data_IF_735268768720
#
_entry.id   IF_735268768720
#
_cell.length_a   1.000
_cell.length_b   1.000
_cell.length_c   1.000
_cell.angle_alpha   90.00
_cell.angle_beta   90.00
_cell.angle_gamma   90.00
#
_symmetry.space_group_name_H-M   'P 1'
#
loop_
_entity.id
_entity.type
_entity.pdbx_description
1 polymer ?
#
# COMPACT_ATOMS: atom_id res chain seq x y z
N UNK A 1 1.88 -20.04 -15.75
CA UNK A 1 2.18 -20.21 -14.72
C UNK A 1 1.28 -19.52 -13.27
N UNK A 2 0.75 -20.68 -12.31
CA UNK A 2 0.35 -19.90 -11.58
C UNK A 2 0.95 -19.30 -10.50
N UNK A 3 0.42 -18.41 -9.47
CA UNK A 3 1.31 -18.02 -8.06
C UNK A 3 1.12 -19.41 -7.21
N UNK A 4 0.40 -20.20 -7.23
CA UNK A 4 0.43 -21.24 -6.47
C UNK A 4 1.86 -22.12 -6.39
N UNK A 5 1.74 -22.64 -7.84
CA UNK A 5 3.24 -22.99 -8.36
C UNK A 5 4.29 -22.56 -7.99
N UNK A 6 4.31 -21.21 -8.24
CA UNK A 6 5.66 -20.49 -8.00
C UNK A 6 5.99 -20.60 -6.37
N UNK A 7 5.16 -20.14 -5.54
CA UNK A 7 5.23 -20.51 -4.32
C UNK A 7 5.78 -21.79 -3.36
N UNK A 8 5.57 -23.20 -4.02
CA UNK A 8 5.25 -24.03 -3.81
C UNK A 8 7.29 -24.17 -4.38
N UNK A 9 7.71 -24.21 -5.45
CA UNK A 9 9.12 -24.08 -6.20
C UNK A 9 9.76 -23.37 -5.13
N UNK A 10 9.45 -21.99 -4.74
CA UNK A 10 10.17 -21.17 -3.61
C UNK A 10 10.45 -21.89 -2.63
N UNK A 11 9.70 -23.07 -2.03
CA UNK A 11 10.20 -23.72 -0.51
C UNK A 11 11.47 -24.65 -1.28
N UNK A 12 11.60 -25.38 -2.60
CA UNK A 12 12.61 -26.42 -2.45
C UNK A 12 13.70 -25.37 -3.33
N UNK A 13 13.64 -24.76 -4.35
CA UNK A 13 14.22 -23.78 -4.97
C UNK A 13 14.28 -22.22 -4.66
N UNK A 14 15.69 -21.55 -5.27
CA UNK A 14 15.84 -20.37 -4.96
C UNK A 14 14.58 -19.13 -6.78
N UNK A 15 14.42 -18.19 -5.67
CA UNK A 15 13.41 -17.55 -6.75
C UNK A 15 14.77 -17.34 -7.91
N UNK A 16 15.87 -17.09 -8.13
CA UNK A 16 16.48 -16.64 -8.94
C UNK A 16 16.27 -17.88 -10.33
N UNK A 17 16.66 -18.78 -9.70
CA UNK A 17 16.61 -20.07 -10.40
C UNK A 17 15.21 -20.47 -10.78
N UNK A 18 14.03 -20.15 -9.99
CA UNK A 18 12.67 -20.16 -10.53
C UNK A 18 12.23 -19.22 -11.75
N UNK A 19 12.65 -18.00 -11.62
CA UNK A 19 12.71 -16.46 -12.35
C UNK A 19 13.24 -16.99 -14.03
N UNK A 20 14.37 -17.67 -13.75
CA UNK A 20 15.15 -18.05 -14.68
C UNK A 20 14.69 -19.13 -15.79
N UNK A 21 14.71 -20.61 -15.08
CA UNK A 21 14.56 -21.73 -15.85
C UNK A 21 12.83 -21.52 -16.19
N UNK A 22 11.76 -21.35 -15.08
CA UNK A 22 10.46 -21.67 -15.08
C UNK A 22 9.58 -20.30 -15.51
N UNK A 23 9.96 -19.04 -15.25
CA UNK A 23 9.34 -18.35 -15.93
C UNK A 23 10.16 -16.73 -16.92
N UNK A 24 11.58 -17.20 -16.99
CA UNK A 24 12.08 -16.67 -17.83
C UNK A 24 12.13 -14.71 -17.85
N UNK A 25 11.69 -14.11 -16.89
CA UNK A 25 11.37 -12.94 -16.72
C UNK A 25 12.22 -12.25 -15.17
N UNK A 26 13.47 -13.27 -15.11
CA UNK A 26 14.04 -12.59 -14.46
C UNK A 26 13.69 -12.28 -13.17
N UNK A 27 15.08 -12.75 -11.96
CA UNK A 27 14.94 -12.94 -10.20
C UNK A 27 13.78 -11.31 -9.95
N UNK A 28 14.54 -10.39 -10.63
CA UNK A 28 13.44 -8.96 -10.05
C UNK A 28 12.56 -8.94 -10.72
N UNK A 29 11.93 -9.16 -11.71
CA UNK A 29 10.19 -9.27 -12.31
C UNK A 29 9.60 -9.94 -11.27
N UNK A 30 10.30 -11.53 -11.10
CA UNK A 30 9.56 -12.93 -9.77
C UNK A 30 9.69 -12.00 -8.95
N UNK A 31 10.46 -11.42 -8.01
CA UNK A 31 9.74 -10.79 -6.66
C UNK A 31 9.11 -9.73 -6.56
N UNK A 32 9.18 -8.73 -7.90
CA UNK A 32 7.95 -7.53 -7.82
C UNK A 32 6.79 -8.05 -7.75
N UNK A 33 6.33 -9.19 -8.98
CA UNK A 33 4.93 -9.94 -8.62
C UNK A 33 4.93 -10.54 -7.40
N UNK A 34 5.92 -11.32 -6.97
CA UNK A 34 5.05 -12.01 -5.67
C UNK A 34 4.82 -11.09 -5.20
N UNK A 35 5.57 -9.48 -4.62
CA UNK A 35 5.43 -8.55 -4.20
C UNK A 35 4.04 -8.02 -4.30
N UNK A 36 3.73 -7.89 -5.77
CA UNK A 36 2.47 -7.14 -5.82
C UNK A 36 1.22 -8.20 -5.69
N UNK A 37 1.24 -9.63 -5.54
CA UNK A 37 0.40 -10.59 -5.09
C UNK A 37 0.22 -10.21 -3.73
N UNK A 38 0.67 -9.56 -3.34
CA UNK A 38 0.72 -9.85 -1.86
C UNK A 38 1.12 -10.80 -0.83
N UNK A 39 2.47 -11.74 -1.30
CA UNK A 39 3.48 -12.53 -1.16
C UNK A 39 4.82 -11.85 -0.69
N UNK A 40 5.02 -12.52 0.83
CA UNK A 40 6.42 -12.18 1.47
C UNK A 40 7.19 -13.28 1.81
N UNK A 41 8.38 -12.99 2.21
CA UNK A 41 9.11 -13.60 2.63
C UNK A 41 9.55 -13.54 4.47
N UNK A 42 9.64 -14.85 4.70
CA UNK A 42 9.87 -14.56 6.32
C UNK A 42 11.07 -15.14 6.43
N UNK A 43 11.76 -14.04 7.77
CA UNK A 43 12.81 -13.95 7.86
C UNK A 43 12.70 -15.51 8.79
N UNK A 44 13.94 -16.06 8.32
CA UNK A 44 14.49 -17.83 8.98
C UNK A 44 13.76 -18.86 8.34
N UNK A 45 12.83 -18.39 7.27
CA UNK A 45 12.38 -19.45 6.52
C UNK A 45 12.52 -19.74 5.32
N UNK A 46 12.94 -20.83 4.58
CA UNK A 46 12.81 -20.78 3.12
C UNK A 46 11.75 -21.01 2.30
N UNK A 47 11.54 -19.90 1.32
CA UNK A 47 10.48 -19.48 0.39
C UNK A 47 9.74 -18.61 0.70
N UNK A 48 8.60 -18.23 0.28
CA UNK A 48 7.75 -17.01 -0.29
C UNK A 48 6.41 -17.59 0.78
N UNK A 49 5.72 -16.83 1.33
CA UNK A 49 4.59 -16.82 2.31
C UNK A 49 3.24 -16.01 1.42
N UNK A 50 1.99 -16.62 1.53
CA UNK A 50 0.92 -16.04 1.18
C UNK A 50 -0.39 -16.22 2.04
N UNK A 51 -0.62 -15.33 2.77
CA UNK A 51 -1.91 -15.22 3.81
C UNK A 51 -2.94 -14.00 3.38
N UNK A 52 -3.55 -13.72 2.44
CA UNK A 52 -4.52 -13.20 1.68
C UNK A 52 -5.68 -13.89 1.23
N UNK A 53 -6.38 -13.90 0.29
CA UNK A 53 -7.46 -14.54 -0.54
C UNK A 53 -6.87 -15.84 -1.72
N UNK A 54 -7.57 -16.80 -1.12
CA UNK A 54 -6.63 -17.78 -2.27
C UNK A 54 -7.06 -17.76 -3.24
N UNK A 55 -7.77 -16.73 -4.05
CA UNK A 55 -8.15 -16.38 -5.13
C UNK A 55 -6.86 -15.76 -6.26
N UNK A 56 -5.83 -15.31 -5.44
CA UNK A 56 -4.72 -14.92 -5.83
C UNK A 56 -4.36 -15.84 -5.82
N UNK A 57 -3.79 -16.82 -5.23
CA UNK A 57 -2.59 -18.20 -5.18
C UNK A 57 -3.33 -18.78 -6.87
N UNK A 58 -4.36 -18.71 -7.24
CA UNK A 58 -4.95 -18.81 -8.43
C UNK A 58 -4.66 -18.35 -9.60
N UNK A 59 -4.04 -16.72 -9.73
CA UNK A 59 -3.95 -16.00 -10.23
C UNK A 59 -2.31 -16.63 -11.48
N UNK A 60 -2.31 -16.12 -12.64
CA UNK A 60 -0.83 -16.03 -13.21
C UNK A 60 0.12 -15.78 -12.75
N UNK A 61 1.36 -15.75 -11.83
CA UNK A 61 2.14 -15.25 -12.01
C UNK A 61 2.54 -13.78 -12.92
N UNK A 62 2.29 -13.94 -14.35
CA UNK A 62 2.49 -13.16 -15.46
C UNK A 62 1.47 -11.71 -15.39
N UNK A 63 0.31 -11.65 -14.53
CA UNK A 63 -0.78 -11.00 -14.27
C UNK A 63 -0.30 -10.02 -13.86
N UNK A 64 0.57 -10.07 -12.72
CA UNK A 64 1.65 -9.08 -11.84
C UNK A 64 2.63 -8.59 -12.43
N UNK A 65 3.69 -9.11 -13.87
CA UNK A 65 4.11 -8.91 -14.26
C UNK A 65 3.58 -7.82 -15.29
N UNK A 66 3.73 -6.63 -14.97
CA UNK A 66 3.16 -5.77 -16.40
C UNK A 66 4.46 -5.54 -16.92
N UNK A 67 3.95 -6.18 -18.15
CA UNK A 67 4.94 -5.98 -19.64
C UNK A 67 4.87 -4.14 -19.97
N UNK A 68 5.97 -3.68 -19.30
CA UNK A 68 5.85 -2.45 -20.21
C UNK A 68 6.01 -2.32 -21.62
N UNK A 69 4.16 -2.27 -21.88
CA UNK A 69 3.51 -1.50 -23.58
C UNK A 69 1.84 -1.45 -23.01
N UNK A 70 1.95 -0.86 -22.53
CA UNK A 70 0.67 0.13 -22.82
C UNK A 70 0.18 1.70 -21.56
N UNK A 71 0.39 2.39 -21.79
CA UNK A 71 -0.18 3.96 -21.29
C UNK A 71 -1.88 3.24 -20.91
N UNK A 72 -2.34 2.52 -20.19
CA UNK A 72 -3.48 3.21 -19.11
C UNK A 72 -2.84 3.53 -18.42
N UNK A 73 -3.20 4.82 -17.69
CA UNK A 73 -2.47 5.65 -16.66
C UNK A 73 -2.61 4.51 -15.73
N UNK A 74 -1.23 4.72 -15.02
CA UNK A 74 -0.24 4.80 -13.54
C UNK A 74 0.61 5.16 -13.57
N UNK A 75 1.48 6.09 -13.86
CA UNK A 75 2.85 6.04 -13.67
C UNK A 75 3.52 7.62 -12.92
N UNK A 76 4.20 7.84 -12.37
CA UNK A 76 5.73 6.86 -12.20
C UNK A 76 6.20 7.67 -10.61
N UNK A 77 7.04 7.14 -9.98
CA UNK A 77 7.94 7.62 -8.97
C UNK A 77 7.76 7.97 -7.76
N UNK A 78 8.50 7.74 -6.28
CA UNK A 78 10.07 6.95 -6.48
C UNK A 78 10.18 6.61 -5.11
N UNK A 79 10.83 5.77 -4.61
CA UNK A 79 11.93 5.54 -4.12
C UNK A 79 11.34 6.82 -2.58
N UNK A 80 11.25 5.21 -1.20
CA UNK A 80 11.51 6.00 -0.21
C UNK A 80 9.79 6.07 0.31
N UNK A 81 9.51 5.06 1.38
CA UNK A 81 8.49 5.91 2.62
C UNK A 81 6.70 5.36 2.30
N UNK A 82 6.55 4.49 3.62
CA UNK A 82 5.19 4.18 4.03
C UNK A 82 3.56 4.22 2.37
N UNK A 83 3.12 3.48 2.25
CA UNK A 83 1.49 3.63 1.93
C UNK A 83 1.02 2.53 2.17
N UNK A 84 -0.11 2.64 3.14
CA UNK A 84 -1.30 2.90 3.43
C UNK A 84 -2.46 2.43 2.69
N UNK A 85 -3.21 1.40 1.91
CA UNK A 85 -4.48 1.68 1.75
C UNK A 85 -5.41 2.63 1.44
N UNK A 86 -6.11 2.32 0.29
CA UNK A 86 -7.23 1.88 -0.07
C UNK A 86 -8.26 3.14 -0.68
N UNK A 87 -9.14 3.12 -1.94
CA UNK A 87 -10.25 3.46 -2.29
C UNK A 87 -10.36 4.97 -2.68
N UNK A 88 -10.79 4.80 -4.11
CA UNK A 88 -12.08 5.11 -4.36
C UNK A 88 -12.90 6.32 -4.62
N UNK A 89 -12.75 7.23 -5.54
CA UNK A 89 -14.06 8.04 -5.99
C UNK A 89 -15.25 8.32 -5.44
N UNK A 90 -15.59 9.81 -5.49
CA UNK A 90 -16.96 9.80 -6.16
C UNK A 90 -17.18 11.58 -5.91
N UNK A 91 -17.86 11.99 -7.59
CA UNK A 91 -17.82 13.04 -7.84
C UNK A 91 -18.99 14.05 -6.51
N UNK A 92 -18.64 14.61 -6.37
CA UNK A 92 -19.99 16.23 -7.27
C UNK A 92 -19.66 17.79 -6.51
N UNK A 93 -19.38 18.78 -7.83
CA UNK A 93 -20.14 19.67 -7.62
C UNK A 93 -19.41 20.90 -7.16
N UNK A 94 -19.43 21.71 -7.50
CA UNK A 94 -18.41 23.24 -7.16
C UNK A 94 -19.05 23.88 -5.88
N UNK A 95 -18.04 24.72 -4.73
CA UNK A 95 -17.85 25.57 -4.33
C UNK A 95 -16.65 25.86 -4.24
N UNK A 96 -16.04 26.97 -4.68
CA UNK A 96 -14.71 27.63 -4.25
C UNK A 96 -14.97 28.08 -2.45
N UNK A 97 -14.11 26.61 -1.70
CA UNK A 97 -13.34 27.31 -0.50
C UNK A 97 -12.16 27.51 -0.45
N UNK A 98 -11.59 28.74 -0.40
CA UNK A 98 -10.22 28.63 -0.33
C UNK A 98 -9.75 27.64 0.75
N UNK A 99 -9.27 26.65 0.69
CA UNK A 99 -8.38 25.68 1.94
C UNK A 99 -7.44 25.71 1.58
N UNK A 100 -6.69 26.66 2.43
CA UNK A 100 -5.54 26.68 2.84
C UNK A 100 -4.82 25.53 3.20
N UNK A 101 -3.94 25.17 1.88
CA UNK A 101 -3.45 23.28 2.06
C UNK A 101 -2.06 23.59 2.80
N UNK A 102 -1.97 23.14 3.91
CA UNK A 102 -0.83 22.75 5.27
C UNK A 102 -0.42 21.49 5.06
N UNK A 103 0.72 21.10 4.59
CA UNK A 103 1.37 19.97 4.03
C UNK A 103 2.01 19.52 5.93
N UNK A 104 1.80 19.08 6.65
CA UNK A 104 2.22 18.58 7.95
C UNK A 104 3.19 17.34 7.74
N UNK A 105 4.45 17.44 8.34
CA UNK A 105 5.01 16.25 7.89
C UNK A 105 4.50 15.19 9.55
N UNK A 106 3.76 14.14 9.73
CA UNK A 106 3.78 13.96 10.82
C UNK A 106 3.92 12.04 10.95
N UNK A 107 4.63 11.56 11.50
CA UNK A 107 5.05 10.61 11.94
C UNK A 107 3.95 9.05 11.76
N UNK A 108 4.57 8.15 11.21
CA UNK A 108 4.36 6.67 10.38
C UNK A 108 2.90 5.83 11.39
N UNK A 109 3.91 6.18 13.01
CA UNK A 109 2.73 5.96 13.78
C UNK A 109 1.65 6.66 14.62
N UNK A 110 2.10 8.16 14.42
CA UNK A 110 0.52 9.29 14.73
C UNK A 110 -0.42 9.05 13.40
N UNK A 111 -0.19 8.60 12.18
CA UNK A 111 -0.50 8.49 11.10
C UNK A 111 -1.80 7.05 10.89
N UNK A 112 -0.51 6.36 11.66
CA UNK A 112 -1.97 5.02 11.54
C UNK A 112 -3.05 4.84 12.98
N UNK A 113 -2.29 5.90 13.67
CA UNK A 113 -3.44 5.74 14.99
C UNK A 113 -5.08 6.77 14.35
N UNK A 114 -4.35 7.76 13.37
CA UNK A 114 -5.60 8.65 12.79
C UNK A 114 -6.26 8.12 12.19
N UNK A 115 -5.95 6.59 11.35
CA UNK A 115 -6.37 6.24 10.41
C UNK A 115 -7.56 5.08 10.97
N UNK A 116 -7.00 4.91 12.16
CA UNK A 116 -7.88 3.56 13.03
C UNK A 116 -8.83 5.01 13.52
N UNK A 117 -8.56 5.59 14.19
CA UNK A 117 -9.81 7.04 15.00
C UNK A 117 -10.93 7.20 13.79
N UNK A 118 -10.32 7.86 12.68
CA UNK A 118 -11.16 7.88 11.11
C UNK A 118 -12.23 7.16 10.90
N UNK A 119 -11.96 5.90 11.02
CA UNK A 119 -12.85 4.64 10.75
C UNK A 119 -13.35 3.99 12.05
N UNK A 120 -13.26 4.64 13.37
CA UNK A 120 -14.07 4.09 14.35
C UNK A 120 -15.01 5.57 14.52
N UNK A 121 -14.37 6.86 13.88
CA UNK A 121 -16.10 8.26 14.05
C UNK A 121 -16.42 8.24 12.68
N UNK A 122 -16.38 7.19 11.56
CA UNK A 122 -16.48 7.51 10.33
C UNK A 122 -16.75 9.09 9.86
N UNK A 123 -15.30 9.76 10.62
CA UNK A 123 -14.66 10.92 9.18
C UNK A 123 -13.87 11.21 9.13
N UNK A 124 -13.14 11.99 8.51
CA UNK A 124 -12.02 12.13 7.70
C UNK A 124 -11.18 12.36 8.13
N UNK A 125 -9.75 12.01 8.21
CA UNK A 125 -8.14 12.34 8.53
C UNK A 125 -8.04 13.69 9.12
N UNK A 126 -8.64 14.28 7.80
CA UNK A 126 -8.77 15.95 7.95
C UNK A 126 -8.76 16.59 8.69
N UNK A 127 -10.69 16.02 8.94
CA UNK A 127 -11.50 16.29 10.27
C UNK A 127 -11.63 16.43 10.99
N UNK A 128 -10.15 14.92 11.59
CA UNK A 128 -9.87 14.44 12.96
C UNK A 128 -8.71 15.41 12.96
N UNK A 129 -8.01 15.58 12.25
CA UNK A 129 -6.97 16.43 12.66
C UNK A 129 -7.33 18.28 13.06
N UNK A 130 -8.31 18.53 12.25
CA UNK A 130 -8.80 19.99 12.22
C UNK A 130 -9.51 19.92 13.70
N UNK A 131 -10.46 19.01 13.70
CA UNK A 131 -10.76 19.07 15.24
C UNK A 131 -10.00 19.10 16.46
N UNK A 132 -8.05 18.26 16.33
CA UNK A 132 -7.83 18.32 17.26
C UNK A 132 -7.26 19.38 17.18
N UNK A 133 -6.59 20.09 15.83
CA UNK A 133 -6.37 21.69 16.44
C UNK A 133 -6.84 22.32 16.23
N UNK A 134 -8.25 22.66 16.07
CA UNK A 134 -9.64 23.34 16.75
C UNK A 134 -9.11 22.97 18.66
N UNK A 135 -9.88 22.01 19.29
CA UNK A 135 -9.59 21.41 20.43
C UNK A 135 -8.10 22.27 21.21
N UNK A 136 -6.96 21.98 20.51
CA UNK A 136 -5.60 22.42 20.81
C UNK A 136 -5.60 24.00 20.83
N UNK A 137 -6.36 24.61 19.88
CA UNK A 137 -6.07 25.83 19.87
C UNK A 137 -7.09 26.71 21.31
N UNK A 138 -8.21 25.92 21.22
CA UNK A 138 -9.27 26.18 22.19
C UNK A 138 -9.04 25.82 23.52
N UNK A 139 -8.10 25.04 23.84
CA UNK A 139 -7.67 24.54 25.13
C UNK A 139 -6.66 25.87 25.72
N UNK A 140 -5.44 26.06 24.97
CA UNK A 140 -4.71 26.63 24.44
C UNK A 140 -4.70 28.68 24.87
N UNK A 141 -6.39 28.49 24.30
CA UNK A 141 -7.31 29.99 24.68
C UNK A 141 -7.36 30.20 26.33
N UNK A 142 -7.34 29.39 27.18
CA UNK A 142 -7.90 29.06 28.64
C UNK A 142 -6.57 29.93 29.65
N UNK A 143 -5.55 29.52 29.36
CA UNK A 143 -4.32 30.27 30.14
C UNK A 143 -4.01 31.40 30.00
N UNK A 144 -4.90 32.36 30.25
CA UNK A 144 -4.37 34.23 30.17
C UNK A 144 -5.67 34.71 30.38
N UNK A 145 -6.09 34.36 31.97
CA UNK A 145 -6.77 35.35 32.33
C UNK A 145 -5.74 35.47 33.99
#
# INVERSE_FOLDING_TARGET
MKLKDVLELTLTDSLDLIAKNHLEIGKNAARDALKKAGCYAKNGRRGWFYEGDPAVLEKSIYDFIEKKNTQTSVKPENKQTELKVEKQERKITGKEKNLKKATYEVEEWVHDELKIQAIRQKQTISEIVNEILKKTVEEKGADHG
#
